data_IF_166826804102
#
_entry.id   IF_166826804102
#
_cell.length_a   1.000
_cell.length_b   1.000
_cell.length_c   1.000
_cell.angle_alpha   90.00
_cell.angle_beta   90.00
_cell.angle_gamma   90.00
#
_symmetry.space_group_name_H-M   'P 1'
#
loop_
_entity.id
_entity.type
_entity.pdbx_description
1 polymer ?
#
# COMPACT_ATOMS: atom_id res chain seq x y z
N UNK A 1 15.11 -13.14 1.20
CA UNK A 1 14.47 -11.71 1.07
C UNK A 1 15.13 -10.49 0.22
N UNK A 2 16.64 -11.05 -0.23
CA UNK A 2 17.62 -9.92 -0.80
C UNK A 2 17.30 -10.05 -2.28
N UNK A 3 17.45 -11.02 -2.95
CA UNK A 3 17.34 -11.36 -4.44
C UNK A 3 16.36 -10.51 -4.93
N UNK A 4 15.05 -10.66 -4.59
CA UNK A 4 14.15 -10.19 -4.74
C UNK A 4 14.12 -8.00 -4.62
N UNK A 5 14.83 -7.69 -4.12
CA UNK A 5 15.21 -6.27 -3.41
C UNK A 5 16.24 -5.83 -4.82
N UNK A 6 17.11 -6.61 -4.69
CA UNK A 6 18.34 -6.74 -5.73
C UNK A 6 17.50 -6.10 -7.40
N UNK A 7 17.02 -7.52 -7.61
CA UNK A 7 16.28 -7.71 -9.22
C UNK A 7 15.76 -6.46 -9.23
N UNK A 8 14.69 -6.18 -8.36
CA UNK A 8 13.68 -4.90 -8.52
C UNK A 8 14.51 -3.65 -8.60
N UNK A 9 15.97 -3.45 -7.75
CA UNK A 9 16.17 -2.34 -7.63
C UNK A 9 16.99 -2.20 -9.33
N UNK A 10 18.02 -3.59 -9.80
CA UNK A 10 18.28 -3.44 -11.13
C UNK A 10 17.62 -3.17 -12.38
N UNK A 11 16.01 -3.68 -12.02
CA UNK A 11 14.86 -3.19 -13.06
C UNK A 11 15.07 -1.51 -12.98
N UNK A 12 14.67 -0.98 -11.71
CA UNK A 12 14.20 0.41 -11.83
C UNK A 12 15.70 1.29 -12.55
N UNK A 13 17.13 0.77 -12.05
CA UNK A 13 17.95 1.41 -12.68
C UNK A 13 17.91 1.28 -14.69
N UNK A 14 17.51 -0.03 -14.87
CA UNK A 14 17.77 -0.19 -16.09
C UNK A 14 16.60 0.57 -17.26
N UNK A 15 15.58 0.89 -16.39
CA UNK A 15 14.70 1.63 -16.37
C UNK A 15 15.04 3.16 -16.91
N UNK A 16 15.59 3.84 -15.36
CA UNK A 16 15.79 5.48 -15.49
C UNK A 16 16.58 5.50 -16.60
N UNK A 17 17.75 4.13 -16.82
CA UNK A 17 18.63 4.86 -18.01
C UNK A 17 18.24 4.38 -19.48
N UNK A 18 17.20 3.63 -19.51
CA UNK A 18 16.71 3.66 -21.08
C UNK A 18 15.43 5.14 -21.27
N UNK A 19 15.41 5.59 -20.06
CA UNK A 19 14.50 7.12 -20.04
C UNK A 19 15.72 8.23 -20.35
N UNK A 20 16.75 8.26 -19.86
CA UNK A 20 17.59 9.37 -20.15
C UNK A 20 18.33 9.00 -21.35
N UNK A 21 18.93 7.68 -21.96
CA UNK A 21 18.52 7.52 -23.07
C UNK A 21 17.50 8.18 -24.31
N UNK A 22 16.61 7.48 -24.63
CA UNK A 22 15.34 7.69 -24.79
C UNK A 22 15.21 9.11 -25.34
N UNK A 23 15.37 10.57 -23.87
CA UNK A 23 14.95 11.54 -23.87
C UNK A 23 16.52 12.01 -24.61
N UNK A 24 17.26 11.97 -24.35
CA UNK A 24 18.59 12.46 -25.25
C UNK A 24 18.51 12.12 -26.66
N UNK A 25 18.48 10.93 -27.05
CA UNK A 25 18.41 10.79 -28.57
C UNK A 25 17.21 11.57 -29.57
N UNK A 26 16.09 12.05 -28.65
CA UNK A 26 15.08 12.78 -28.78
C UNK A 26 15.10 14.02 -28.51
N UNK A 27 16.07 14.78 -27.67
CA UNK A 27 16.08 16.18 -27.33
C UNK A 27 15.58 17.09 -28.86
N UNK A 28 16.23 16.86 -30.10
CA UNK A 28 16.26 17.62 -31.08
C UNK A 28 14.86 17.36 -31.99
N UNK A 29 14.02 15.95 -31.64
CA UNK A 29 12.89 15.80 -32.72
C UNK A 29 11.89 16.71 -32.11
N UNK A 30 11.39 17.46 -33.06
CA UNK A 30 10.17 18.73 -32.99
C UNK A 30 9.31 17.53 -33.50
N UNK A 31 7.49 17.23 -33.09
CA UNK A 31 6.54 16.98 -33.79
C UNK A 31 5.39 18.16 -33.79
N UNK A 32 5.15 18.11 -35.25
CA UNK A 32 4.07 18.98 -35.89
C UNK A 32 2.87 18.11 -35.83
N UNK A 33 1.81 19.48 -35.31
CA UNK A 33 0.57 18.94 -35.11
C UNK A 33 0.17 17.75 -34.13
N UNK A 34 0.31 18.28 -32.18
CA UNK A 34 -0.60 17.40 -31.75
C UNK A 34 -2.09 17.83 -31.90
N UNK A 35 -3.02 17.06 -31.72
CA UNK A 35 -4.32 17.35 -31.58
C UNK A 35 -4.76 16.47 -29.83
N UNK A 36 -4.69 16.85 -29.07
CA UNK A 36 -4.40 16.68 -27.66
C UNK A 36 -6.71 17.14 -27.63
N UNK A 37 -7.19 16.52 -26.45
CA UNK A 37 -8.41 16.64 -26.58
C UNK A 37 -8.35 17.85 -25.97
N UNK A 38 -9.08 18.77 -25.99
CA UNK A 38 -9.42 20.17 -24.63
C UNK A 38 -8.56 21.16 -24.88
N UNK A 39 -6.98 20.82 -25.93
CA UNK A 39 -6.22 22.08 -26.11
C UNK A 39 -5.71 22.65 -27.59
N UNK A 40 -5.86 23.88 -28.18
CA UNK A 40 -5.60 23.97 -29.22
C UNK A 40 -4.67 23.56 -29.94
N UNK A 41 -4.73 23.51 -31.03
CA UNK A 41 -3.16 22.24 -31.77
C UNK A 41 -1.95 23.74 -31.77
N UNK A 42 -0.87 22.81 -31.38
CA UNK A 42 0.34 23.02 -30.97
C UNK A 42 1.03 22.79 -32.14
N UNK A 43 2.33 23.29 -33.12
CA UNK A 43 3.30 22.97 -33.85
C UNK A 43 4.89 23.13 -33.53
N UNK A 44 5.39 22.43 -33.76
CA UNK A 44 6.55 22.58 -33.06
C UNK A 44 7.17 22.62 -32.11
N UNK A 45 6.50 21.19 -31.08
CA UNK A 45 6.44 21.36 -29.86
C UNK A 45 7.88 19.93 -29.67
N UNK A 46 8.16 20.19 -28.59
CA UNK A 46 9.19 18.98 -28.75
C UNK A 46 8.92 17.48 -28.04
N UNK A 47 9.56 16.38 -29.33
CA UNK A 47 8.65 14.96 -28.17
C UNK A 47 9.36 14.84 -27.07
N UNK A 48 9.88 15.28 -26.57
CA UNK A 48 10.06 15.16 -25.55
C UNK A 48 9.56 15.87 -24.20
N UNK A 49 8.55 17.23 -24.26
CA UNK A 49 7.99 17.18 -23.61
C UNK A 49 6.56 16.90 -23.53
N UNK A 50 6.18 16.83 -25.05
CA UNK A 50 5.16 15.98 -25.15
C UNK A 50 5.20 14.38 -24.41
N UNK A 51 5.95 13.79 -24.18
CA UNK A 51 6.12 12.46 -23.80
C UNK A 51 6.14 12.75 -22.18
N UNK A 52 6.18 13.67 -21.24
CA UNK A 52 6.42 14.32 -20.18
C UNK A 52 5.03 14.11 -19.46
N UNK A 53 4.20 14.54 -20.43
CA UNK A 53 2.52 14.52 -20.07
C UNK A 53 2.54 13.39 -19.53
N UNK A 54 2.13 12.20 -20.65
CA UNK A 54 1.63 10.99 -19.98
C UNK A 54 2.51 10.39 -19.03
N UNK A 55 4.08 10.77 -18.83
CA UNK A 55 5.11 10.07 -17.96
C UNK A 55 4.14 10.68 -16.02
N UNK A 56 3.92 12.07 -16.24
CA UNK A 56 3.79 12.73 -15.23
C UNK A 56 2.05 12.39 -14.64
N UNK A 57 0.93 12.21 -15.96
CA UNK A 57 -0.23 11.99 -15.19
C UNK A 57 0.01 10.22 -15.09
N UNK A 58 1.14 9.18 -15.74
CA UNK A 58 0.76 8.03 -15.21
C UNK A 58 1.45 7.62 -13.40
N UNK A 59 2.49 9.06 -13.20
CA UNK A 59 3.28 8.65 -12.02
C UNK A 59 2.01 9.51 -10.92
N UNK A 60 1.39 10.16 -10.84
CA UNK A 60 0.33 10.83 -10.36
C UNK A 60 -1.05 9.52 -10.02
N UNK A 61 -1.49 8.76 -11.15
CA UNK A 61 -2.31 7.92 -11.48
C UNK A 61 -1.70 6.70 -9.92
N UNK A 62 -0.31 6.46 -10.46
CA UNK A 62 0.21 5.47 -9.67
C UNK A 62 0.40 5.86 -8.19
N UNK A 63 0.79 6.80 -7.83
CA UNK A 63 0.67 7.25 -6.57
C UNK A 63 -0.36 7.26 -5.42
N UNK A 64 -1.68 8.17 -6.42
CA UNK A 64 -3.23 8.11 -6.18
C UNK A 64 -3.90 6.12 -5.74
N UNK A 65 -3.17 5.42 -6.80
CA UNK A 65 -3.38 4.25 -6.13
C UNK A 65 -2.64 3.73 -5.38
N UNK A 66 -1.64 3.88 -5.07
CA UNK A 66 -0.74 3.50 -4.16
C UNK A 66 -0.89 3.86 -2.83
N UNK A 67 -1.51 5.51 -2.43
CA UNK A 67 -1.94 6.09 -1.41
C UNK A 67 -3.43 5.30 -0.96
N UNK A 68 -4.44 4.92 -1.83
CA UNK A 68 -5.29 4.02 -1.56
C UNK A 68 -5.26 2.66 -1.04
N UNK A 69 -4.03 1.85 -1.63
CA UNK A 69 -3.73 0.67 -1.11
C UNK A 69 -3.06 0.91 0.45
N UNK A 70 -2.42 1.68 0.50
CA UNK A 70 -1.88 2.22 1.89
C UNK A 70 -3.46 2.66 2.60
N UNK A 71 -3.86 3.08 2.94
CA UNK A 71 -5.08 3.07 3.28
C UNK A 71 -6.17 1.97 3.83
N UNK A 72 -6.06 1.39 2.75
CA UNK A 72 -6.65 -0.32 2.94
C UNK A 72 -6.18 -0.97 3.65
N UNK A 73 -4.87 -0.98 3.60
CA UNK A 73 -3.74 -1.95 4.89
C UNK A 73 -4.02 -1.14 6.42
N UNK A 74 -4.18 0.09 6.33
CA UNK A 74 -4.03 0.37 7.50
C UNK A 74 -5.65 -0.09 7.89
N UNK A 75 -6.84 0.06 7.25
CA UNK A 75 -7.71 -0.55 7.82
C UNK A 75 -7.75 -1.79 8.22
N UNK A 76 -7.18 -2.88 7.25
CA UNK A 76 -7.34 -4.30 7.00
C UNK A 76 -5.95 -4.53 9.19
N UNK A 77 -5.17 -3.96 9.09
CA UNK A 77 -4.26 -3.96 10.16
C UNK A 77 -5.07 -3.60 11.43
N UNK A 78 -5.91 -2.44 11.13
CA UNK A 78 -6.99 -2.52 12.54
C UNK A 78 -7.88 -2.97 12.64
N UNK A 79 -8.51 -3.94 11.72
CA UNK A 79 -9.25 -4.85 12.12
C UNK A 79 -9.06 -6.23 12.52
N UNK A 80 -7.29 -6.73 12.04
CA UNK A 80 -7.16 -7.70 12.47
C UNK A 80 -6.48 -7.46 14.07
N UNK A 81 -5.68 -6.30 14.40
CA UNK A 81 -5.66 -6.27 16.02
C UNK A 81 -7.04 -6.07 16.70
N UNK A 82 -8.04 -5.69 16.17
CA UNK A 82 -9.48 -5.53 17.08
C UNK A 82 -9.53 -7.39 17.76
N UNK A 83 -9.71 -8.28 15.64
CA UNK A 83 -9.86 -9.21 16.24
C UNK A 83 -9.16 -10.42 17.22
N UNK A 84 -7.47 -10.12 16.76
CA UNK A 84 -6.79 -10.57 18.19
C UNK A 84 -6.94 -10.35 19.56
N UNK A 85 -7.65 -8.92 19.65
CA UNK A 85 -7.69 -8.65 21.04
C UNK A 85 -9.02 -9.56 21.40
N UNK A 86 -9.72 -9.83 20.26
CA UNK A 86 -10.76 -10.34 20.71
C UNK A 86 -10.91 -11.56 21.06
N UNK A 87 -10.40 -12.49 20.66
CA UNK A 87 -9.50 -13.68 20.49
C UNK A 87 -8.62 -14.21 21.49
N UNK A 88 -7.83 -13.39 22.01
CA UNK A 88 -7.31 -13.17 23.58
C UNK A 88 -8.36 -12.38 24.41
N UNK A 89 -8.73 -12.42 24.44
CA UNK A 89 -10.11 -11.97 25.46
C UNK A 89 -10.94 -12.99 25.41
N UNK A 90 -11.03 -13.85 24.60
CA UNK A 90 -12.27 -15.24 24.98
C UNK A 90 -11.42 -16.07 25.52
N UNK A 91 -9.98 -16.59 25.01
CA UNK A 91 -8.96 -16.91 25.35
C UNK A 91 -8.82 -16.71 26.96
N UNK A 92 -8.13 -15.82 26.97
CA UNK A 92 -8.39 -15.48 28.89
C UNK A 92 -9.65 -15.84 29.67
N UNK A 93 -10.53 -15.40 29.45
CA UNK A 93 -12.09 -15.79 29.92
C UNK A 93 -12.29 -17.39 29.74
N UNK A 94 -12.23 -18.20 28.84
CA UNK A 94 -11.79 -19.18 28.90
C UNK A 94 -11.22 -20.13 29.80
N UNK A 95 -9.95 -19.21 30.39
CA UNK A 95 -8.95 -19.67 31.08
C UNK A 95 -9.37 -18.99 32.47
N UNK A 96 -9.86 -18.54 33.20
CA UNK A 96 -10.44 -17.83 34.34
C UNK A 96 -12.02 -18.09 34.79
N UNK A 97 -12.61 -18.93 33.32
CA UNK A 97 -13.96 -19.43 33.88
C UNK A 97 -13.76 -21.05 35.00
N UNK A 98 -12.37 -21.75 35.07
CA UNK A 98 -12.39 -22.71 36.06
C UNK A 98 -11.99 -22.03 37.35
N UNK A 99 -11.32 -21.10 37.18
CA UNK A 99 -10.84 -20.40 38.81
C UNK A 99 -12.13 -19.84 39.65
N UNK A 100 -13.27 -18.85 38.50
CA UNK A 100 -14.02 -18.79 39.11
C UNK A 100 -15.30 -20.07 39.97
N UNK A 101 -15.65 -20.64 38.91
CA UNK A 101 -16.45 -21.86 39.67
C UNK A 101 -15.81 -22.79 40.83
N UNK A 102 -14.10 -22.68 41.15
CA UNK A 102 -13.40 -23.38 42.25
C UNK A 102 -14.02 -22.38 43.06
N UNK A 103 -13.90 -20.92 42.74
CA UNK A 103 -14.28 -19.94 44.39
C UNK A 103 -15.10 -20.42 44.79
N UNK A 104 -16.29 -20.22 43.93
CA UNK A 104 -17.98 -20.68 44.31
C UNK A 104 -17.99 -22.13 44.91
N UNK A 105 -17.40 -22.95 44.73
CA UNK A 105 -17.52 -24.18 45.64
C UNK A 105 -16.86 -24.14 46.57
N UNK A 106 -15.61 -23.33 46.71
CA UNK A 106 -14.82 -23.54 48.03
C UNK A 106 -15.63 -22.54 48.99
N UNK A 107 -16.66 -21.38 48.78
CA UNK A 107 -17.34 -20.90 49.59
C UNK A 107 -18.86 -21.54 50.07
N UNK A 108 -19.49 -22.12 49.18
CA UNK A 108 -20.29 -23.02 49.19
C UNK A 108 -20.04 -23.74 49.84
N UNK A 109 -18.86 -24.69 50.61
CA UNK A 109 -18.47 -25.21 51.44
C UNK A 109 -18.06 -25.09 52.77
N UNK A 110 -17.91 -23.23 52.62
CA UNK A 110 -17.18 -22.71 54.21
C UNK A 110 -18.74 -22.38 54.71
N UNK A 111 -20.45 -21.87 54.27
CA UNK A 111 -21.20 -21.72 54.52
C UNK A 111 -22.11 -23.15 54.81
N UNK A 112 -21.43 -24.43 54.88
CA UNK A 112 -21.72 -25.34 55.35
C UNK A 112 -21.26 -26.08 56.60
N UNK A 113 -20.61 -25.33 57.59
CA UNK A 113 -19.77 -25.51 58.49
C UNK A 113 -20.13 -24.75 59.45
N UNK A 114 -20.73 -23.61 59.59
CA UNK A 114 -21.19 -22.89 60.21
C UNK A 114 -22.70 -23.00 61.02
#
# INVERSE_FOLDING_TARGET
MGFLKVTRAALVIVLIVAAFAFTMFNAGTRVDLIRLPFMPDRTGMLLVELMLYPLVLGLLAGFMVGLLKIMELQATLRAERRNRNKVQGELTALRNLPLEEAEQESAAAGEKSS
#
